data_IF_104232639008
#
_entry.id   IF_104232639008
#
_cell.length_a   1.000
_cell.length_b   1.000
_cell.length_c   1.000
_cell.angle_alpha   90.00
_cell.angle_beta   90.00
_cell.angle_gamma   90.00
#
_symmetry.space_group_name_H-M   'P 1'
#
loop_
_entity.id
_entity.type
_entity.pdbx_description
1 polymer ?
#
# COMPACT_ATOMS: atom_id res chain seq x y z
N UNK A 1 13.94 -43.31 66.52
CA UNK A 1 12.83 -43.42 66.11
C UNK A 1 12.47 -41.88 66.11
N UNK A 2 12.06 -41.30 64.29
CA UNK A 2 11.48 -40.25 64.13
C UNK A 2 9.95 -41.15 63.64
N UNK A 3 9.27 -40.70 62.96
CA UNK A 3 8.90 -39.73 62.80
C UNK A 3 7.39 -38.77 63.42
N UNK A 4 7.20 -37.66 62.81
CA UNK A 4 7.65 -36.52 61.61
C UNK A 4 5.90 -35.62 61.68
N UNK A 5 5.77 -34.54 61.67
CA UNK A 5 4.85 -33.44 61.43
C UNK A 5 4.74 -33.32 59.81
N UNK A 6 3.92 -33.04 58.82
CA UNK A 6 3.67 -32.90 57.66
C UNK A 6 2.34 -32.26 57.16
N UNK A 7 2.77 -30.55 57.52
CA UNK A 7 2.08 -29.15 56.76
C UNK A 7 2.25 -29.34 54.95
N UNK A 8 1.63 -29.10 54.77
CA UNK A 8 1.58 -28.93 53.05
C UNK A 8 2.02 -27.62 52.45
N UNK A 9 3.10 -27.68 52.64
CA UNK A 9 3.73 -26.28 51.67
C UNK A 9 2.59 -25.91 50.19
N UNK A 10 2.36 -24.75 50.26
CA UNK A 10 1.90 -23.93 48.92
C UNK A 10 3.27 -23.94 47.88
N UNK A 11 3.60 -24.30 46.85
CA UNK A 11 4.30 -24.37 45.65
C UNK A 11 4.41 -22.83 45.34
N UNK A 12 5.17 -21.73 45.91
CA UNK A 12 6.00 -20.52 45.62
C UNK A 12 6.20 -21.06 43.98
N UNK A 13 5.53 -20.22 42.99
CA UNK A 13 5.68 -20.43 41.56
C UNK A 13 6.77 -18.99 41.49
N UNK A 14 8.07 -19.61 41.21
CA UNK A 14 9.02 -18.86 41.09
C UNK A 14 8.57 -18.74 39.49
N UNK A 15 8.55 -17.65 38.96
CA UNK A 15 8.67 -17.69 37.37
C UNK A 15 10.22 -16.92 36.96
N UNK A 16 10.63 -18.27 36.70
CA UNK A 16 12.60 -18.09 36.63
C UNK A 16 12.19 -17.23 35.34
N UNK A 17 11.82 -15.94 35.19
CA UNK A 17 12.55 -15.34 33.62
C UNK A 17 13.74 -15.18 33.31
N UNK A 18 13.85 -16.78 32.81
CA UNK A 18 14.93 -16.67 31.67
C UNK A 18 15.13 -15.75 30.70
N UNK A 19 16.00 -14.48 31.15
CA UNK A 19 16.45 -13.46 30.17
C UNK A 19 16.99 -14.51 29.17
N UNK A 20 16.56 -14.57 27.54
CA UNK A 20 17.51 -15.19 26.91
C UNK A 20 18.21 -14.34 26.35
N UNK A 21 19.61 -15.40 26.29
CA UNK A 21 20.46 -14.81 26.24
C UNK A 21 20.99 -14.38 24.67
N UNK A 22 21.43 -13.32 24.70
CA UNK A 22 21.75 -12.82 23.08
C UNK A 22 22.65 -13.80 22.36
N UNK A 23 22.26 -14.09 21.12
CA UNK A 23 22.78 -14.71 20.69
C UNK A 23 24.30 -13.61 19.56
N UNK A 24 25.16 -14.12 19.24
CA UNK A 24 25.88 -13.07 18.12
C UNK A 24 25.61 -13.83 16.96
N UNK A 25 25.15 -12.87 15.74
CA UNK A 25 25.31 -12.92 14.54
C UNK A 25 26.32 -13.73 13.97
N UNK A 26 25.68 -14.54 12.99
CA UNK A 26 26.95 -15.77 12.24
C UNK A 26 27.56 -14.91 11.19
N UNK A 27 27.39 -13.80 10.42
CA UNK A 27 28.06 -13.34 9.22
C UNK A 27 28.66 -12.08 10.16
N UNK A 28 27.48 -10.91 10.75
CA UNK A 28 28.03 -9.81 11.31
C UNK A 28 28.48 -9.29 12.44
N UNK A 29 29.37 -10.56 13.01
CA UNK A 29 29.98 -10.19 14.53
C UNK A 29 31.70 -10.07 14.09
N UNK A 30 31.85 -8.90 13.62
CA UNK A 30 33.31 -9.20 12.93
C UNK A 30 34.45 -9.10 13.89
N UNK A 31 35.71 -9.63 13.98
CA UNK A 31 36.15 -9.55 14.69
C UNK A 31 37.14 -8.42 15.39
N UNK A 32 37.23 -7.47 14.38
CA UNK A 32 38.12 -6.08 14.25
C UNK A 32 36.83 -4.94 14.59
N UNK A 33 35.79 -5.22 14.80
CA UNK A 33 34.38 -4.33 14.79
C UNK A 33 35.09 -3.99 16.33
N UNK A 34 34.65 -2.42 16.58
CA UNK A 34 34.75 -1.39 17.13
C UNK A 34 33.54 -1.20 18.05
N UNK A 35 32.30 -1.79 17.88
CA UNK A 35 31.06 -1.56 17.95
C UNK A 35 30.30 -2.81 18.10
N UNK A 36 29.71 -3.24 19.33
CA UNK A 36 28.90 -3.46 19.56
C UNK A 36 27.08 -3.20 20.07
N UNK A 37 26.01 -3.96 19.08
CA UNK A 37 24.51 -3.62 19.00
C UNK A 37 23.99 -5.12 18.89
N UNK A 38 22.60 -4.63 20.37
CA UNK A 38 21.66 -5.72 20.27
C UNK A 38 20.37 -5.17 19.49
N UNK A 39 20.12 -6.03 18.85
CA UNK A 39 18.84 -5.95 17.65
C UNK A 39 17.81 -6.94 18.27
N UNK A 40 16.60 -6.69 19.16
CA UNK A 40 15.85 -8.08 19.63
C UNK A 40 16.76 -8.78 20.60
N UNK A 41 17.15 -10.03 19.72
CA UNK A 41 17.92 -11.50 20.62
C UNK A 41 18.94 -11.49 20.01
N UNK A 42 19.99 -10.42 19.02
CA UNK A 42 21.27 -10.87 18.29
C UNK A 42 21.96 -9.83 18.94
N UNK A 43 23.16 -10.27 18.80
CA UNK A 43 24.61 -9.47 19.06
C UNK A 43 25.01 -9.69 17.74
N UNK A 44 25.22 -7.45 17.09
CA UNK A 44 26.36 -7.25 16.06
C UNK A 44 27.25 -6.86 16.93
N UNK A 45 28.35 -7.05 16.24
CA UNK A 45 29.88 -6.41 15.97
C UNK A 45 30.32 -5.64 14.81
N UNK A 46 30.63 -4.80 14.86
CA UNK A 46 30.49 -3.88 13.39
C UNK A 46 31.48 -2.28 13.60
N UNK A 47 31.64 -1.86 12.48
CA UNK A 47 32.68 -1.04 12.38
C UNK A 47 31.79 0.52 12.89
N UNK A 48 32.38 1.10 13.60
CA UNK A 48 31.70 2.42 13.50
C UNK A 48 31.79 3.61 12.31
N UNK A 49 32.58 3.67 11.89
CA UNK A 49 33.12 4.15 10.36
C UNK A 49 32.13 3.87 9.68
N UNK A 50 31.73 2.18 9.48
CA UNK A 50 30.70 1.96 8.21
C UNK A 50 28.97 2.07 8.63
N UNK A 51 29.17 2.82 9.72
CA UNK A 51 27.64 2.98 10.55
C UNK A 51 27.53 4.55 10.14
N UNK A 52 28.39 5.19 10.39
CA UNK A 52 28.95 6.99 10.04
C UNK A 52 28.54 7.40 8.92
N UNK A 53 28.27 5.79 7.37
CA UNK A 53 28.65 6.64 6.78
C UNK A 53 27.32 7.48 6.48
N UNK A 54 27.38 8.57 4.82
CA UNK A 54 25.71 9.19 4.95
C UNK A 54 25.48 10.02 5.78
N UNK A 55 26.48 10.25 7.00
CA UNK A 55 25.59 11.57 7.80
C UNK A 55 24.06 10.66 8.82
N UNK A 56 24.27 9.08 8.65
CA UNK A 56 23.53 8.68 9.56
C UNK A 56 23.13 8.80 10.66
N UNK A 57 21.70 8.54 11.35
CA UNK A 57 21.48 8.86 12.37
C UNK A 57 22.46 8.59 13.39
N UNK A 58 23.61 7.25 13.45
CA UNK A 58 24.59 6.51 13.80
C UNK A 58 25.32 7.52 14.16
N UNK A 59 26.18 8.97 12.85
CA UNK A 59 26.82 9.67 13.37
C UNK A 59 26.49 10.85 14.47
N UNK A 60 25.34 11.06 14.26
CA UNK A 60 24.80 11.73 15.30
C UNK A 60 24.98 11.22 16.83
N UNK A 61 24.80 9.72 16.87
CA UNK A 61 24.82 8.87 18.42
C UNK A 61 25.79 8.87 18.76
N UNK A 62 26.88 8.79 18.26
CA UNK A 62 28.47 8.50 18.59
C UNK A 62 29.26 9.64 18.51
N UNK A 63 28.89 10.74 17.98
CA UNK A 63 29.18 12.70 18.38
C UNK A 63 28.59 12.71 20.01
N UNK A 64 27.62 12.31 19.92
CA UNK A 64 27.05 12.99 21.61
C UNK A 64 28.09 12.16 22.23
N UNK A 65 27.88 11.03 22.40
CA UNK A 65 28.74 9.84 23.14
C UNK A 65 29.99 10.37 23.07
N UNK A 66 30.63 10.92 22.08
CA UNK A 66 32.21 10.94 22.68
C UNK A 66 32.40 12.63 23.31
N UNK A 67 31.28 13.65 23.48
CA UNK A 67 31.42 14.52 23.84
C UNK A 67 30.55 14.37 25.36
N UNK A 68 29.90 13.32 25.87
CA UNK A 68 29.86 13.37 27.13
C UNK A 68 30.97 12.57 27.57
N UNK A 69 31.97 11.32 27.03
CA UNK A 69 33.00 10.98 27.29
C UNK A 69 34.24 12.30 28.02
N UNK A 70 34.38 13.20 26.59
CA UNK A 70 35.36 14.36 26.76
C UNK A 70 34.88 15.19 28.15
N UNK A 71 33.68 15.30 28.89
CA UNK A 71 33.09 16.05 30.04
C UNK A 71 33.29 15.16 31.30
N UNK A 72 33.06 13.78 31.51
CA UNK A 72 32.80 12.97 32.47
C UNK A 72 34.50 12.77 32.69
N UNK A 73 35.37 12.78 32.42
CA UNK A 73 36.81 12.08 32.45
C UNK A 73 37.50 13.08 33.98
N UNK A 74 36.58 13.20 34.44
CA UNK A 74 37.16 14.12 35.96
C UNK A 74 36.45 13.43 37.22
N UNK A 75 35.33 12.26 36.84
CA UNK A 75 34.47 11.91 38.09
C UNK A 75 34.74 9.83 38.49
N UNK A 76 34.87 9.58 39.52
CA UNK A 76 35.36 8.15 39.40
C UNK A 76 34.18 7.35 39.81
N UNK A 77 33.09 7.16 39.10
CA UNK A 77 31.99 6.30 38.34
C UNK A 77 32.04 6.34 36.99
N UNK A 78 33.13 5.54 36.13
CA UNK A 78 33.52 5.53 34.88
C UNK A 78 32.31 4.75 34.78
N UNK A 79 31.22 4.99 34.22
CA UNK A 79 30.30 3.72 33.44
C UNK A 79 30.77 3.32 32.56
N UNK A 80 30.63 2.21 31.70
CA UNK A 80 31.67 1.43 30.71
C UNK A 80 30.77 2.47 29.69
N UNK A 81 31.32 2.55 28.35
CA UNK A 81 30.54 3.10 27.68
C UNK A 81 29.76 1.85 26.99
N UNK A 82 28.02 2.36 26.41
CA UNK A 82 27.62 1.69 25.25
C UNK A 82 28.62 0.97 24.25
N UNK A 83 28.13 -0.18 23.82
CA UNK A 83 28.52 -0.90 22.32
C UNK A 83 30.00 -1.49 22.56
N UNK A 84 30.46 -1.21 23.55
CA UNK A 84 32.15 -1.80 23.56
C UNK A 84 32.67 -3.42 24.35
N UNK A 85 31.41 -3.80 24.63
CA UNK A 85 31.06 -5.06 24.72
C UNK A 85 30.23 -5.79 25.23
N UNK A 86 30.00 -7.17 25.24
CA UNK A 86 28.38 -8.02 24.92
C UNK A 86 27.67 -7.79 25.90
N UNK A 87 28.37 -7.53 26.88
CA UNK A 87 27.41 -7.15 28.14
C UNK A 87 27.12 -5.89 28.51
N UNK A 88 27.37 -4.64 28.07
CA UNK A 88 26.78 -3.80 27.61
C UNK A 88 26.90 -2.99 26.39
N UNK A 89 25.87 -3.31 25.54
CA UNK A 89 26.09 -3.16 23.89
C UNK A 89 24.77 -2.15 23.46
N UNK A 90 24.86 -1.73 22.41
CA UNK A 90 24.25 -0.24 21.85
C UNK A 90 22.96 -0.97 21.68
N UNK A 91 21.53 -0.53 22.23
CA UNK A 91 19.96 -1.37 22.36
C UNK A 91 19.61 -0.26 21.21
N UNK A 92 19.07 -1.39 20.62
CA UNK A 92 18.24 -0.97 19.18
C UNK A 92 16.75 -1.36 19.71
N UNK A 93 15.94 -0.16 20.15
CA UNK A 93 14.82 -1.10 20.11
C UNK A 93 14.06 -0.36 18.92
N UNK A 94 13.06 -1.89 18.68
CA UNK A 94 11.75 -1.69 17.83
C UNK A 94 12.03 -2.31 16.48
N UNK A 95 13.70 -2.67 16.05
CA UNK A 95 14.15 -3.07 14.92
C UNK A 95 14.03 -4.66 15.00
N UNK A 96 14.12 -5.56 14.06
CA UNK A 96 14.50 -6.45 13.76
C UNK A 96 15.81 -6.75 13.34
N UNK A 97 16.38 -8.57 14.03
CA UNK A 97 17.34 -8.89 13.32
C UNK A 97 17.55 -8.90 12.45
N UNK A 98 16.42 -9.38 11.20
CA UNK A 98 16.50 -9.04 9.58
C UNK A 98 16.77 -7.96 8.79
N UNK A 99 16.08 -6.69 9.37
CA UNK A 99 16.32 -5.14 9.14
C UNK A 99 17.50 -4.85 9.05
N UNK A 100 18.21 -5.22 10.44
CA UNK A 100 19.54 -4.59 11.05
C UNK A 100 20.44 -5.38 9.89
N UNK A 101 19.89 -6.40 9.58
CA UNK A 101 21.11 -7.66 8.26
C UNK A 101 21.10 -6.78 7.52
N UNK A 102 20.01 -6.70 7.01
CA UNK A 102 19.61 -6.15 5.70
C UNK A 102 20.77 -4.59 5.55
N UNK A 103 20.38 -3.58 6.24
CA UNK A 103 21.35 -2.85 6.51
C UNK A 103 22.68 -3.27 6.45
N UNK A 104 23.02 -3.99 7.51
CA UNK A 104 24.76 -4.39 7.20
C UNK A 104 24.97 -5.24 6.21
N UNK A 105 24.11 -5.87 5.11
CA UNK A 105 24.71 -6.43 3.71
C UNK A 105 24.74 -5.24 2.81
N UNK A 106 23.69 -4.40 2.88
CA UNK A 106 24.49 -3.08 1.99
C UNK A 106 25.35 -2.01 2.40
N UNK A 107 25.45 -1.80 4.02
CA UNK A 107 26.88 -1.34 3.82
C UNK A 107 28.06 -1.98 3.89
N UNK A 108 28.30 -3.47 3.69
CA UNK A 108 29.72 -4.15 3.93
C UNK A 108 29.90 -4.98 2.42
N UNK A 109 28.84 -4.70 1.63
CA UNK A 109 28.54 -5.60 0.09
C UNK A 109 28.92 -4.37 -0.95
N UNK A 110 29.79 -5.23 -1.89
CA UNK A 110 30.46 -4.98 -3.03
C UNK A 110 29.62 -4.52 -4.06
N UNK A 111 29.91 -3.54 -5.29
CA UNK A 111 28.96 -3.32 -5.87
C UNK A 111 28.21 -4.40 -6.73
N UNK A 112 28.67 -5.82 -7.43
CA UNK A 112 28.24 -6.76 -8.16
C UNK A 112 27.13 -7.55 -7.15
N UNK A 113 27.02 -7.69 -5.85
CA UNK A 113 26.54 -8.07 -4.58
C UNK A 113 24.95 -7.35 -5.14
N UNK A 114 24.79 -6.09 -5.04
CA UNK A 114 23.76 -5.55 -5.74
C UNK A 114 22.97 -5.36 -6.76
N UNK A 115 24.00 -5.82 -7.86
CA UNK A 115 23.42 -5.98 -9.42
C UNK A 115 22.87 -7.39 -8.73
N UNK A 116 23.25 -8.73 -8.33
CA UNK A 116 22.86 -10.20 -8.29
C UNK A 116 21.17 -10.16 -7.65
N UNK A 117 21.12 -8.99 -6.27
CA UNK A 117 20.04 -9.06 -5.82
C UNK A 117 18.54 -8.59 -6.38
N UNK A 118 19.18 -7.39 -7.74
CA UNK A 118 17.93 -7.13 -8.32
C UNK A 118 17.62 -8.11 -9.01
N UNK A 119 18.20 -9.69 -9.16
CA UNK A 119 17.62 -10.56 -10.22
C UNK A 119 17.24 -11.73 -9.50
N UNK A 120 17.26 -11.78 -8.07
CA UNK A 120 16.73 -12.98 -7.49
C UNK A 120 15.45 -12.82 -6.54
N UNK A 121 14.61 -14.00 -6.26
CA UNK A 121 13.27 -13.74 -5.97
C UNK A 121 13.37 -13.72 -4.11
N UNK A 122 14.57 -14.36 -3.25
CA UNK A 122 14.84 -13.22 -2.47
C UNK A 122 14.98 -12.05 -2.19
N UNK A 123 14.71 -11.37 -3.05
CA UNK A 123 15.62 -9.96 -3.28
C UNK A 123 14.01 -9.39 -2.32
N UNK A 124 12.89 -9.76 -2.48
CA UNK A 124 11.54 -8.49 -2.21
C UNK A 124 11.63 -8.74 -0.28
N UNK A 125 12.05 -9.39 0.32
CA UNK A 125 12.05 -9.05 2.35
C UNK A 125 13.22 -8.06 2.13
N UNK A 126 14.27 -8.74 1.58
CA UNK A 126 15.77 -8.40 2.07
C UNK A 126 15.66 -6.38 1.40
N UNK A 127 15.06 -6.21 0.51
CA UNK A 127 14.53 -4.47 -0.12
C UNK A 127 14.13 -4.21 0.57
N UNK A 128 12.45 -4.61 1.03
CA UNK A 128 11.50 -4.06 2.02
C UNK A 128 12.30 -4.03 3.51
N UNK A 129 12.76 -4.85 3.76
CA UNK A 129 13.66 -4.58 4.76
C UNK A 129 14.80 -3.65 4.68
N UNK A 130 15.57 -3.43 4.44
CA UNK A 130 16.54 -2.41 3.89
C UNK A 130 15.91 -1.17 3.53
N UNK A 131 14.72 -0.99 2.51
CA UNK A 131 14.06 0.34 2.69
C UNK A 131 13.05 1.00 3.97
N UNK A 132 13.34 0.22 4.86
CA UNK A 132 12.91 0.73 5.97
C UNK A 132 13.62 0.99 6.96
N UNK A 133 14.40 0.40 7.40
CA UNK A 133 15.85 0.41 8.36
C UNK A 133 16.41 1.52 7.49
N UNK A 134 16.59 1.74 6.42
CA UNK A 134 17.63 3.20 5.99
C UNK A 134 16.99 4.24 5.95
N UNK A 135 15.38 4.18 5.89
CA UNK A 135 14.86 5.58 6.20
C UNK A 135 14.41 5.67 7.56
N UNK A 136 14.74 4.50 8.66
CA UNK A 136 14.80 5.18 10.11
C UNK A 136 16.22 5.77 10.62
N UNK A 137 17.09 4.82 10.14
CA UNK A 137 18.30 5.89 10.72
C UNK A 137 18.82 6.55 9.68
N UNK A 138 18.05 6.96 8.46
CA UNK A 138 18.64 8.11 7.98
C UNK A 138 19.48 7.92 6.65
N UNK A 139 19.79 6.66 5.81
CA UNK A 139 20.73 6.08 5.29
C UNK A 139 19.73 6.66 3.72
N UNK A 140 19.78 7.58 3.35
CA UNK A 140 19.25 8.04 2.11
C UNK A 140 19.70 7.65 0.54
N UNK A 141 20.75 7.47 0.80
CA UNK A 141 21.27 7.07 -0.96
C UNK A 141 20.82 5.43 -0.75
N UNK A 142 20.93 4.77 0.13
CA UNK A 142 20.93 3.54 0.79
C UNK A 142 18.81 3.36 0.32
N UNK A 143 18.27 3.73 0.89
CA UNK A 143 16.79 4.27 1.25
C UNK A 143 16.13 4.10 -0.62
N UNK A 144 17.22 5.43 -0.96
CA UNK A 144 16.55 5.96 -2.17
C UNK A 144 16.49 4.18 -3.27
N UNK A 145 17.79 3.88 -3.06
CA UNK A 145 17.83 2.65 -4.07
C UNK A 145 17.06 1.22 -3.81
N UNK A 146 16.71 1.26 -2.50
CA UNK A 146 16.29 -0.06 -2.16
C UNK A 146 14.67 0.35 -2.69
N UNK A 147 14.08 1.29 -2.38
CA UNK A 147 12.64 2.22 -3.00
C UNK A 147 12.60 2.30 -4.46
N UNK A 148 13.60 2.57 -5.22
CA UNK A 148 13.39 1.98 -6.63
C UNK A 148 13.89 0.27 -7.49
N UNK A 149 14.31 -0.17 -6.40
CA UNK A 149 14.79 -1.75 -6.37
C UNK A 149 13.26 -2.42 -6.20
N UNK A 150 12.62 -1.88 -5.43
CA UNK A 150 11.15 -2.43 -4.55
C UNK A 150 10.34 -1.99 -6.14
N UNK A 151 10.14 -0.57 -6.19
CA UNK A 151 9.00 -0.18 -7.87
C UNK A 151 9.54 -1.18 -8.78
N UNK A 152 10.66 -0.85 -9.24
CA UNK A 152 10.67 -1.81 -10.30
C UNK A 152 10.18 -3.61 -10.47
N UNK A 153 10.29 -4.41 -8.92
CA UNK A 153 9.75 -5.41 -9.30
C UNK A 153 8.04 -5.04 -9.01
N UNK A 154 7.35 -4.00 -8.64
CA UNK A 154 6.33 -3.81 -7.95
C UNK A 154 5.31 -3.97 -9.37
N UNK A 155 6.54 -2.80 -10.31
CA UNK A 155 5.55 -2.27 -11.64
C UNK A 155 5.72 -3.28 -12.22
N UNK A 156 6.52 -4.76 -12.31
CA UNK A 156 6.91 -5.53 -13.93
C UNK A 156 6.05 -6.41 -13.69
N UNK A 157 4.83 -6.27 -14.83
CA UNK A 157 3.65 -7.15 -15.86
C UNK A 157 3.55 -8.43 -15.25
N UNK A 158 2.94 -9.39 -14.30
CA UNK A 158 3.30 -10.40 -13.26
C UNK A 158 2.65 -11.47 -14.84
N UNK A 159 3.77 -12.49 -15.35
CA UNK A 159 3.42 -13.25 -16.15
C UNK A 159 3.12 -14.58 -14.95
N UNK A 160 3.60 -14.42 -14.02
CA UNK A 160 3.69 -15.59 -12.99
C UNK A 160 2.18 -15.87 -12.31
N UNK A 161 1.59 -16.87 -12.09
CA UNK A 161 0.74 -17.36 -11.16
C UNK A 161 0.68 -16.03 -9.73
N UNK A 162 -0.06 -16.61 -9.34
CA UNK A 162 -0.04 -15.40 -7.72
C UNK A 162 1.20 -15.88 -7.40
N UNK A 163 1.96 -15.08 -6.58
CA UNK A 163 2.80 -15.97 -5.53
C UNK A 163 2.31 -16.89 -4.43
N UNK A 164 2.33 -17.55 -4.59
CA UNK A 164 1.86 -18.84 -3.36
C UNK A 164 2.68 -18.52 -2.09
N UNK A 165 2.39 -18.02 -1.30
CA UNK A 165 2.76 -16.78 -0.33
C UNK A 165 4.15 -17.47 0.37
N UNK A 166 5.41 -17.23 -0.36
CA UNK A 166 6.57 -17.25 0.43
C UNK A 166 6.50 -16.77 1.40
N UNK A 167 6.67 -17.77 2.24
CA UNK A 167 6.58 -16.97 3.74
C UNK A 167 7.39 -15.25 3.89
N UNK A 168 8.59 -15.55 2.84
CA UNK A 168 9.57 -14.12 3.18
C UNK A 168 9.20 -13.11 2.26
N UNK A 169 7.52 -13.04 1.41
CA UNK A 169 7.28 -12.03 0.81
C UNK A 169 6.87 -10.79 1.77
N UNK A 170 6.91 -9.43 1.84
CA UNK A 170 6.04 -8.55 2.57
C UNK A 170 4.77 -8.61 1.62
N UNK A 171 3.80 -8.35 2.60
CA UNK A 171 2.22 -8.16 2.51
C UNK A 171 2.15 -7.10 1.63
N UNK A 172 1.23 -7.10 0.93
CA UNK A 172 0.88 -5.80 0.60
C UNK A 172 0.37 -4.93 0.92
N UNK A 173 -0.10 -4.33 2.49
CA UNK A 173 -0.39 -3.68 3.40
C UNK A 173 1.03 -3.19 3.59
N UNK A 174 1.94 -4.36 4.14
CA UNK A 174 3.19 -3.79 4.70
C UNK A 174 4.19 -2.91 3.59
N UNK A 175 3.96 -3.31 2.07
CA UNK A 175 4.39 -2.48 1.01
C UNK A 175 3.81 -1.18 0.88
N UNK A 176 2.56 -1.01 1.26
CA UNK A 176 1.76 0.13 0.76
C UNK A 176 2.12 1.10 2.24
N UNK A 177 2.28 0.31 3.23
CA UNK A 177 2.63 1.44 4.50
C UNK A 177 4.00 2.16 3.75
N UNK A 178 4.81 1.19 3.53
CA UNK A 178 6.59 1.87 3.27
C UNK A 178 6.14 2.39 2.39
N UNK A 179 5.30 2.19 1.38
CA UNK A 179 5.49 3.38 0.35
C UNK A 179 4.94 4.65 0.88
N UNK A 180 3.98 4.55 1.66
CA UNK A 180 3.04 5.51 2.24
C UNK A 180 4.32 6.38 3.23
N UNK A 181 4.79 5.49 3.92
CA UNK A 181 5.35 5.70 5.40
C UNK A 181 6.99 7.00 4.42
N UNK A 182 7.60 6.11 3.65
CA UNK A 182 8.99 6.90 2.78
C UNK A 182 8.28 8.17 2.05
N UNK A 183 6.74 8.31 1.56
CA UNK A 183 6.16 9.32 0.27
C UNK A 183 6.75 8.63 -1.10
N UNK A 184 6.70 6.85 -0.97
CA UNK A 184 7.28 7.17 -2.45
C UNK A 184 6.42 6.85 -3.00
N UNK A 185 5.75 7.85 -4.20
CA UNK A 185 4.73 8.13 -4.89
C UNK A 185 4.59 6.77 -5.63
N UNK A 186 5.66 6.07 -6.68
CA UNK A 186 5.72 5.30 -7.71
C UNK A 186 5.55 4.07 -6.91
N UNK A 187 5.71 3.73 -6.22
CA UNK A 187 5.79 2.42 -5.43
C UNK A 187 4.48 2.23 -4.78
N UNK A 188 3.71 3.41 -4.63
CA UNK A 188 2.21 3.90 -3.65
C UNK A 188 1.42 3.48 -4.66
N UNK A 189 1.62 3.87 -5.96
CA UNK A 189 0.83 4.07 -7.43
C UNK A 189 0.80 2.21 -7.49
N UNK A 190 1.93 1.66 -7.69
CA UNK A 190 2.13 0.23 -8.17
C UNK A 190 1.85 -0.57 -7.04
N UNK A 191 1.50 -0.57 -5.59
CA UNK A 191 0.92 -1.25 -4.73
C UNK A 191 -0.80 -0.84 -4.46
N UNK A 192 -1.38 0.43 -5.23
CA UNK A 192 -2.69 1.04 -5.49
C UNK A 192 -3.32 -0.28 -6.55
N UNK A 193 -2.49 -0.42 -7.57
CA UNK A 193 -2.60 -1.03 -9.00
C UNK A 193 -3.07 -2.36 -8.59
N UNK A 194 -2.25 -2.91 -7.46
CA UNK A 194 -2.44 -4.17 -7.35
C UNK A 194 -3.54 -4.57 -6.77
N UNK A 195 -4.02 -3.78 -5.18
CA UNK A 195 -5.54 -3.49 -4.38
C UNK A 195 -6.51 -3.67 -5.87
N UNK A 196 -6.31 -2.29 -6.61
CA UNK A 196 -7.81 -2.44 -7.48
C UNK A 196 -7.73 -4.10 -8.39
N UNK A 197 -6.65 -4.57 -8.69
CA UNK A 197 -6.57 -6.17 -8.87
C UNK A 197 -7.48 -7.38 -8.06
N UNK A 198 -6.72 -7.28 -6.72
CA UNK A 198 -7.46 -7.94 -5.85
C UNK A 198 -9.41 -7.70 -5.67
N UNK A 199 -9.25 -6.14 -5.42
CA UNK A 199 -10.92 -5.63 -5.14
C UNK A 199 -11.70 -6.77 -6.53
N UNK A 200 -10.80 -5.99 -7.81
CA UNK A 200 -11.94 -6.51 -9.05
C UNK A 200 -12.14 -8.19 -8.70
N UNK A 201 -11.18 -8.89 -8.18
CA UNK A 201 -11.42 -10.62 -8.09
C UNK A 201 -12.40 -10.77 -6.26
N UNK A 202 -12.69 -9.82 -6.02
CA UNK A 202 -13.60 -9.79 -4.80
C UNK A 202 -12.80 -10.01 -3.75
N UNK A 203 -11.19 -10.15 -3.34
CA UNK A 203 -10.32 -10.62 -2.44
C UNK A 203 -10.06 -9.56 -1.48
N UNK A 204 -9.68 -9.83 -0.54
CA UNK A 204 -8.99 -8.75 0.84
C UNK A 204 -10.10 -7.67 1.04
N UNK A 205 -11.27 -7.40 1.04
CA UNK A 205 -12.09 -6.51 0.22
C UNK A 205 -11.81 -5.24 1.51
N UNK A 206 -12.34 -6.07 2.33
CA UNK A 206 -12.29 -5.43 4.22
C UNK A 206 -10.84 -4.70 4.58
N UNK A 207 -9.73 -5.73 4.15
CA UNK A 207 -8.74 -5.44 4.37
C UNK A 207 -7.84 -4.14 3.88
N UNK A 208 -8.58 -4.03 2.23
CA UNK A 208 -8.10 -2.71 1.48
C UNK A 208 -9.17 -1.71 1.83
N UNK A 209 -10.16 -1.99 2.29
CA UNK A 209 -10.46 -0.98 3.20
C UNK A 209 -10.37 -0.22 4.45
N UNK A 210 -9.99 -1.11 5.37
CA UNK A 210 -9.34 -0.73 6.72
C UNK A 210 -8.07 -0.11 6.87
N UNK A 211 -7.53 -0.67 5.49
CA UNK A 211 -5.33 0.01 5.13
C UNK A 211 -5.86 1.43 4.48
N UNK A 212 -6.98 1.44 3.52
CA UNK A 212 -7.17 2.87 2.51
C UNK A 212 -7.90 4.32 3.50
N UNK A 213 -8.74 3.77 4.03
CA UNK A 213 -8.85 4.69 5.67
C UNK A 213 -7.90 4.89 6.37
N UNK A 214 -6.86 3.92 7.13
CA UNK A 214 -6.27 3.72 8.42
C UNK A 214 -4.75 5.15 7.10
N UNK A 215 -4.26 5.06 6.15
CA UNK A 215 -3.40 5.62 5.30
C UNK A 215 -3.75 6.75 4.52
N UNK A 216 -5.23 7.18 4.63
CA UNK A 216 -5.98 8.40 3.85
C UNK A 216 -5.96 8.14 2.52
N UNK A 217 -5.84 7.17 1.79
CA UNK A 217 -5.96 6.70 0.57
C UNK A 217 -7.41 7.08 -0.34
N UNK A 218 -7.73 8.02 -0.37
CA UNK A 218 -8.81 8.29 -0.81
C UNK A 218 -9.07 7.72 -2.04
N UNK A 219 -8.32 7.52 -3.26
CA UNK A 219 -8.83 6.67 -4.55
C UNK A 219 -8.82 5.28 -4.54
N UNK A 220 -8.45 4.56 -3.43
CA UNK A 220 -8.52 3.50 -3.03
C UNK A 220 -9.52 2.99 -2.17
N UNK A 221 -9.78 3.79 -1.40
CA UNK A 221 -10.68 3.97 -0.09
C UNK A 221 -12.23 3.49 -0.96
N UNK A 222 -12.69 4.77 -2.34
CA UNK A 222 -13.64 4.65 -2.73
C UNK A 222 -13.91 3.19 -3.72
N UNK A 223 -12.77 2.82 -3.95
CA UNK A 223 -12.52 1.61 -4.86
C UNK A 223 -12.98 0.80 -4.06
N UNK A 224 -12.64 0.32 -2.82
CA UNK A 224 -12.84 -0.90 -1.77
C UNK A 224 -14.62 -0.58 -1.39
N UNK A 225 -14.55 0.60 -0.85
CA UNK A 225 -16.21 0.73 -0.32
C UNK A 225 -16.73 0.17 -1.74
N UNK A 226 -16.39 0.46 -3.01
CA UNK A 226 -17.61 0.84 -4.02
C UNK A 226 -17.67 -1.22 -4.52
N UNK A 227 -16.53 -2.06 -4.15
CA UNK A 227 -16.21 -2.90 -4.09
C UNK A 227 -16.98 -4.00 -3.24
N UNK A 228 -16.63 -3.78 -1.82
CA UNK A 228 -17.65 -4.21 -0.97
C UNK A 228 -18.92 -3.64 -1.07
N UNK A 229 -19.55 -2.75 -1.67
CA UNK A 229 -21.31 -2.58 -1.51
C UNK A 229 -21.39 -3.56 -2.43
N UNK A 230 -20.46 -4.21 -3.25
CA UNK A 230 -21.29 -4.91 -4.69
C UNK A 230 -21.21 -6.45 -3.94
N UNK A 231 -20.55 -6.68 -3.27
CA UNK A 231 -20.80 -7.96 -2.29
C UNK A 231 -21.86 -8.28 -1.71
N UNK A 232 -22.73 -7.36 -1.55
CA UNK A 232 -23.96 -7.53 -0.29
C UNK A 232 -24.06 -7.11 1.04
N UNK A 233 -25.38 -7.27 1.48
CA UNK A 233 -25.44 -7.31 3.02
C UNK A 233 -24.86 -8.37 3.35
N UNK A 234 -25.41 -9.54 3.61
CA UNK A 234 -24.45 -10.65 3.55
C UNK A 234 -23.51 -10.98 4.12
N UNK A 235 -22.48 -10.61 3.38
CA UNK A 235 -21.15 -10.17 3.80
C UNK A 235 -20.55 -9.53 4.46
N UNK A 236 -21.22 -7.90 4.15
CA UNK A 236 -20.78 -7.19 5.29
C UNK A 236 -21.31 -7.70 6.97
N UNK A 237 -22.31 -8.54 6.89
CA UNK A 237 -22.87 -8.83 8.42
C UNK A 237 -21.70 -9.95 9.03
N UNK A 238 -21.15 -10.45 7.30
CA UNK A 238 -20.18 -11.99 8.09
C UNK A 238 -19.16 -11.40 8.17
N UNK A 239 -18.34 -10.62 7.89
CA UNK A 239 -16.75 -10.04 8.11
C UNK A 239 -16.36 -8.96 9.05
N UNK A 240 -15.59 -10.46 9.89
CA UNK A 240 -15.35 -9.42 10.67
C UNK A 240 -14.45 -8.55 11.15
N UNK A 241 -13.50 -8.56 10.07
CA UNK A 241 -12.87 -7.11 9.66
C UNK A 241 -13.33 -5.58 9.73
N UNK A 242 -14.68 -5.91 9.15
CA UNK A 242 -15.64 -4.76 8.75
C UNK A 242 -16.39 -4.05 10.08
N UNK A 243 -15.91 -2.48 10.29
CA UNK A 243 -16.56 -2.32 11.44
C UNK A 243 -17.95 -1.45 11.22
N UNK A 244 -18.65 -1.55 12.39
CA UNK A 244 -19.82 -0.92 12.15
C UNK A 244 -20.21 0.62 11.80
N UNK A 245 -18.56 1.31 11.76
CA UNK A 245 -19.24 2.84 11.18
C UNK A 245 -18.80 2.32 9.35
N UNK A 246 -17.81 1.33 8.91
CA UNK A 246 -17.46 1.29 7.54
C UNK A 246 -19.24 0.49 6.93
N UNK A 247 -19.67 -0.21 8.15
CA UNK A 247 -21.26 -0.84 7.48
C UNK A 247 -22.16 0.25 7.38
N UNK A 248 -22.47 1.61 8.39
CA UNK A 248 -23.44 2.57 8.39
C UNK A 248 -22.76 3.46 7.21
N UNK A 249 -21.44 3.66 6.28
CA UNK A 249 -21.02 4.24 5.27
C UNK A 249 -21.35 3.73 3.91
N UNK A 250 -21.45 2.08 4.23
CA UNK A 250 -21.89 1.52 3.10
C UNK A 250 -23.38 1.30 2.64
N UNK A 251 -23.94 1.68 3.77
CA UNK A 251 -26.03 1.67 3.68
C UNK A 251 -25.76 3.41 2.84
N UNK A 252 -25.36 4.55 3.58
CA UNK A 252 -25.10 6.00 3.18
C UNK A 252 -24.65 5.56 1.56
N UNK A 253 -23.64 4.92 1.44
CA UNK A 253 -23.40 5.11 -0.07
C UNK A 253 -24.16 4.60 -1.06
N UNK A 254 -24.49 3.23 -1.09
CA UNK A 254 -25.54 2.39 -1.39
C UNK A 254 -26.95 3.49 -1.70
N UNK A 255 -27.64 4.50 -0.92
CA UNK A 255 -28.53 5.23 -1.65
C UNK A 255 -28.05 6.27 -2.24
N UNK A 256 -26.82 6.99 -2.01
CA UNK A 256 -26.31 7.72 -2.49
C UNK A 256 -26.20 7.68 -3.83
N UNK A 257 -25.74 6.25 -4.83
CA UNK A 257 -24.85 5.82 -5.83
C UNK A 257 -26.69 5.27 -6.41
N UNK A 258 -27.33 5.38 -5.57
CA UNK A 258 -28.72 3.95 -5.96
C UNK A 258 -29.71 5.62 -6.93
N UNK A 259 -29.59 6.43 -5.91
CA UNK A 259 -29.70 8.17 -6.70
C UNK A 259 -28.64 8.57 -7.38
N UNK A 260 -27.96 7.93 -7.55
CA UNK A 260 -26.75 8.08 -9.16
C UNK A 260 -27.16 7.46 -9.92
N UNK A 261 -27.44 6.64 -10.16
CA UNK A 261 -27.81 5.28 -10.71
C UNK A 261 -29.10 5.72 -11.68
N UNK A 262 -30.10 5.87 -10.86
CA UNK A 262 -31.67 6.44 -11.46
C UNK A 262 -31.42 7.84 -12.35
N UNK A 263 -30.83 8.98 -11.77
CA UNK A 263 -30.31 10.03 -12.47
C UNK A 263 -29.90 10.41 -13.98
N UNK A 264 -28.66 8.50 -13.97
CA UNK A 264 -27.68 8.84 -14.82
C UNK A 264 -28.38 8.92 -16.26
N UNK A 265 -29.19 8.04 -16.92
CA UNK A 265 -29.65 8.38 -18.22
C UNK A 265 -30.36 9.83 -18.37
N UNK A 266 -31.19 10.29 -17.69
CA UNK A 266 -31.52 11.69 -17.82
C UNK A 266 -30.07 12.48 -17.94
N UNK A 267 -28.99 12.79 -17.14
CA UNK A 267 -27.98 13.69 -17.17
C UNK A 267 -26.57 13.74 -17.91
N UNK A 268 -27.12 13.27 -19.05
CA UNK A 268 -25.65 12.97 -20.35
C UNK A 268 -24.46 14.12 -19.87
N UNK A 269 -23.11 13.47 -19.83
CA UNK A 269 -21.91 13.91 -19.68
C UNK A 269 -21.80 15.43 -20.44
N UNK A 270 -21.50 16.55 -20.29
CA UNK A 270 -21.44 17.82 -20.82
C UNK A 270 -20.27 17.63 -22.36
N UNK A 271 -20.92 17.76 -23.50
CA UNK A 271 -19.89 17.55 -24.40
C UNK A 271 -19.25 19.16 -24.55
N UNK A 272 -17.97 18.72 -24.99
CA UNK A 272 -17.12 19.85 -25.64
C UNK A 272 -17.38 19.75 -27.28
N UNK A 273 -17.85 20.69 -28.13
CA UNK A 273 -18.29 20.36 -29.00
C UNK A 273 -16.97 20.63 -29.82
N UNK A 274 -16.76 19.93 -31.33
CA UNK A 274 -15.85 20.39 -32.48
C UNK A 274 -16.01 21.79 -32.91
N UNK A 275 -15.00 22.49 -32.89
CA UNK A 275 -15.05 24.07 -33.68
C UNK A 275 -15.89 23.67 -34.92
N UNK A 276 -16.04 23.05 -35.86
CA UNK A 276 -16.87 22.62 -36.55
C UNK A 276 -18.68 22.64 -36.48
N UNK A 277 -18.56 22.27 -35.46
CA UNK A 277 -20.29 22.21 -34.86
C UNK A 277 -20.72 23.50 -34.43
N UNK A 278 -21.26 24.27 -35.18
CA UNK A 278 -21.85 25.65 -34.47
C UNK A 278 -23.05 26.00 -34.82
N UNK A 279 -24.14 26.79 -34.15
CA UNK A 279 -25.26 27.38 -34.07
C UNK A 279 -26.07 26.04 -34.04
N UNK A 280 -27.13 26.34 -34.47
CA UNK A 280 -27.98 25.02 -35.09
C UNK A 280 -27.70 23.88 -34.49
N UNK A 281 -26.66 23.57 -35.35
CA UNK A 281 -25.94 22.25 -35.60
C UNK A 281 -25.84 21.43 -33.83
N UNK A 282 -25.37 22.35 -33.32
CA UNK A 282 -24.88 22.67 -31.57
C UNK A 282 -26.02 21.55 -30.77
N UNK A 283 -27.19 22.37 -30.95
CA UNK A 283 -28.52 21.73 -30.50
C UNK A 283 -28.83 20.49 -31.24
N UNK A 284 -28.76 20.02 -32.72
CA UNK A 284 -29.26 18.51 -32.68
C UNK A 284 -27.71 17.60 -32.05
N UNK A 285 -26.98 18.10 -32.09
CA UNK A 285 -25.85 17.71 -31.58
C UNK A 285 -26.36 16.74 -29.94
N UNK A 286 -26.77 18.14 -29.27
CA UNK A 286 -26.92 17.68 -27.65
C UNK A 286 -27.66 16.92 -27.66
N UNK A 287 -28.64 17.06 -28.73
CA UNK A 287 -29.90 16.11 -28.44
C UNK A 287 -30.01 14.47 -28.75
N UNK A 288 -28.96 14.86 -29.96
CA UNK A 288 -28.54 13.47 -30.55
C UNK A 288 -27.69 12.47 -29.57
N UNK A 289 -26.64 13.35 -28.99
CA UNK A 289 -25.51 12.67 -27.83
C UNK A 289 -26.72 12.26 -26.91
N UNK A 290 -27.79 12.97 -25.97
CA UNK A 290 -28.51 12.74 -25.21
C UNK A 290 -28.88 11.31 -25.49
N UNK A 291 -29.49 10.95 -26.82
CA UNK A 291 -30.49 10.05 -27.13
C UNK A 291 -28.75 8.98 -26.98
N UNK A 292 -28.04 8.90 -27.77
CA UNK A 292 -27.07 8.04 -27.93
C UNK A 292 -26.27 7.57 -26.23
N UNK A 293 -26.10 8.70 -25.25
CA UNK A 293 -25.95 8.01 -24.07
C UNK A 293 -27.10 7.17 -23.23
N UNK A 294 -28.43 7.53 -23.52
CA UNK A 294 -29.47 6.55 -23.05
C UNK A 294 -29.01 5.36 -23.64
N UNK A 295 -29.00 5.34 -24.94
CA UNK A 295 -29.17 3.99 -25.75
C UNK A 295 -27.77 2.86 -25.20
N UNK A 296 -26.71 3.66 -25.32
CA UNK A 296 -25.84 3.09 -24.96
C UNK A 296 -25.55 2.48 -23.38
N UNK A 297 -26.50 3.19 -22.35
CA UNK A 297 -26.51 3.00 -21.08
C UNK A 297 -27.31 1.64 -21.17
N UNK A 298 -28.52 1.46 -21.66
CA UNK A 298 -29.59 0.28 -21.96
C UNK A 298 -29.25 -0.31 -22.11
N UNK A 299 -28.20 -0.30 -23.90
CA UNK A 299 -27.30 -1.65 -24.68
C UNK A 299 -26.14 -2.29 -23.66
N UNK A 300 -25.66 -1.74 -22.54
CA UNK A 300 -25.01 -1.97 -21.64
C UNK A 300 -25.34 -3.12 -20.53
N UNK A 301 -26.67 -2.81 -20.24
CA UNK A 301 -27.52 -3.55 -19.44
C UNK A 301 -28.08 -5.18 -19.92
N UNK A 302 -28.29 -4.98 -21.53
CA UNK A 302 -28.08 -6.46 -22.31
C UNK A 302 -27.30 -7.11 -22.16
N UNK A 303 -25.88 -6.44 -22.62
CA UNK A 303 -24.49 -7.48 -22.39
C UNK A 303 -24.20 -7.76 -21.52
N UNK A 304 -24.33 -7.12 -19.97
CA UNK A 304 -23.98 -7.63 -18.52
C UNK A 304 -24.87 -7.30 -17.74
N UNK A 305 -25.52 -8.10 -16.93
CA UNK A 305 -26.64 -7.62 -15.76
C UNK A 305 -25.82 -7.08 -14.64
N UNK A 306 -25.78 -5.59 -14.71
CA UNK A 306 -25.04 -5.26 -13.47
C UNK A 306 -26.04 -5.14 -12.50
N UNK A 307 -24.97 -5.42 -11.22
CA UNK A 307 -26.11 -4.75 -10.02
C UNK A 307 -26.74 -3.70 -9.46
N UNK A 308 -27.64 -3.35 -8.86
CA UNK A 308 -28.15 -2.08 -8.75
C UNK A 308 -26.90 -1.28 -8.21
N UNK A 309 -26.84 -0.12 -8.36
CA UNK A 309 -25.98 1.08 -7.34
C UNK A 309 -24.49 0.61 -7.75
N UNK A 310 -24.37 -0.26 -9.06
CA UNK A 310 -22.99 -0.27 -9.88
C UNK A 310 -22.89 0.79 -11.10
N UNK A 311 -22.63 2.42 -10.19
CA UNK A 311 -23.03 3.52 -10.72
C UNK A 311 -21.80 3.49 -11.75
N UNK A 312 -20.25 2.93 -11.52
CA UNK A 312 -19.41 2.88 -11.95
C UNK A 312 -19.47 1.62 -13.34
N UNK A 313 -19.63 0.53 -13.01
CA UNK A 313 -19.91 -0.48 -13.79
C UNK A 313 -20.80 -0.39 -15.05
N UNK A 314 -22.17 0.61 -14.76
CA UNK A 314 -22.31 0.82 -15.80
C UNK A 314 -22.42 2.41 -16.83
N UNK A 315 -21.13 3.33 -16.40
CA UNK A 315 -20.79 4.10 -17.17
C UNK A 315 -19.70 3.54 -18.23
N UNK A 316 -18.55 2.67 -17.17
CA UNK A 316 -17.66 1.84 -17.91
C UNK A 316 -18.09 1.25 -19.23
N UNK A 317 -19.25 0.29 -18.95
CA UNK A 317 -20.09 -0.28 -20.23
C UNK A 317 -20.46 0.68 -21.00
N UNK A 318 -20.97 1.64 -20.74
CA UNK A 318 -21.34 2.71 -21.70
C UNK A 318 -20.06 3.27 -22.26
N UNK A 319 -19.01 3.84 -22.10
CA UNK A 319 -17.73 3.76 -22.61
C UNK A 319 -17.33 2.78 -23.88
N UNK A 320 -17.60 1.61 -23.60
CA UNK A 320 -17.39 0.06 -24.31
C UNK A 320 -17.77 0.61 -25.23
N UNK A 321 -19.19 0.47 -25.45
CA UNK A 321 -20.35 0.32 -26.14
C UNK A 321 -20.56 1.51 -26.91
N UNK A 322 -19.52 2.66 -26.41
CA UNK A 322 -19.51 4.15 -27.61
C UNK A 322 -18.18 3.99 -28.20
N UNK A 323 -17.32 3.39 -27.37
CA UNK A 323 -15.87 3.23 -28.06
C UNK A 323 -16.14 2.71 -29.23
N UNK A 324 -16.95 0.79 -28.95
CA UNK A 324 -17.05 0.15 -30.21
C UNK A 324 -17.73 1.04 -31.84
N UNK A 325 -18.51 1.71 -31.03
CA UNK A 325 -19.47 2.07 -32.09
C UNK A 325 -18.83 3.81 -32.44
N UNK A 326 -18.27 4.02 -32.23
CA UNK A 326 -16.72 5.04 -32.64
C UNK A 326 -15.78 4.49 -33.54
N UNK A 327 -15.68 3.55 -33.38
CA UNK A 327 -14.33 2.87 -34.09
C UNK A 327 -14.76 1.69 -34.99
N UNK A 328 -16.20 1.49 -34.93
CA UNK A 328 -16.85 0.47 -35.95
C UNK A 328 -16.69 -0.82 -35.64
N UNK A 329 -16.43 -0.78 -34.66
CA UNK A 329 -16.43 -2.48 -34.31
C UNK A 329 -18.26 -3.28 -34.30
N UNK A 330 -19.08 -2.25 -33.98
CA UNK A 330 -20.32 -2.76 -34.44
C UNK A 330 -21.40 -1.77 -34.88
N UNK A 331 -22.30 -1.99 -35.74
CA UNK A 331 -22.84 -1.45 -36.55
C UNK A 331 -23.34 -0.15 -35.56
N UNK A 332 -23.08 0.73 -36.58
CA UNK A 332 -23.83 1.85 -36.07
C UNK A 332 -25.20 2.55 -36.04
N UNK A 333 -26.18 1.85 -36.68
CA UNK A 333 -27.78 2.16 -36.86
C UNK A 333 -27.81 3.78 -37.07
N UNK A 334 -27.28 4.28 -37.66
CA UNK A 334 -27.75 5.75 -37.82
C UNK A 334 -26.98 6.46 -36.41
N UNK A 335 -26.75 6.00 -35.26
CA UNK A 335 -27.35 6.53 -34.12
C UNK A 335 -26.03 7.93 -33.88
N UNK A 336 -24.95 7.82 -34.94
CA UNK A 336 -24.10 8.24 -34.72
C UNK A 336 -23.88 9.86 -35.82
N UNK A 337 -25.18 9.80 -37.06
CA UNK A 337 -24.87 10.00 -38.40
C UNK A 337 -25.39 11.28 -38.20
N UNK A 338 -26.26 12.12 -36.87
CA UNK A 338 -26.58 13.28 -36.07
C UNK A 338 -25.47 14.33 -35.33
N UNK A 339 -24.06 13.55 -34.98
CA UNK A 339 -22.64 13.75 -34.54
C UNK A 339 -21.59 13.71 -35.13
N UNK A 340 -22.12 14.39 -36.79
CA UNK A 340 -20.65 13.99 -37.97
C UNK A 340 -19.31 14.32 -37.12
N UNK A 341 -19.40 15.85 -36.48
CA UNK A 341 -17.98 16.26 -36.27
C UNK A 341 -17.93 15.91 -34.45
N UNK A 342 -18.91 15.56 -33.56
CA UNK A 342 -18.61 15.11 -32.10
C UNK A 342 -18.38 13.70 -31.61
N UNK A 343 -18.39 12.65 -32.79
CA UNK A 343 -18.21 11.24 -31.82
C UNK A 343 -17.40 10.95 -31.01
N UNK A 344 -15.88 11.65 -31.25
CA UNK A 344 -14.52 11.67 -30.51
C UNK A 344 -14.78 12.06 -29.42
N UNK A 345 -15.13 13.11 -29.14
CA UNK A 345 -15.64 14.45 -28.37
C UNK A 345 -17.01 13.56 -27.17
N UNK A 346 -17.87 12.37 -27.85
CA UNK A 346 -18.54 12.17 -27.04
C UNK A 346 -17.87 10.53 -26.45
N UNK A 347 -16.85 10.41 -26.90
CA UNK A 347 -16.44 9.08 -26.41
C UNK A 347 -15.24 10.07 -25.14
N UNK A 348 -14.94 10.98 -25.67
CA UNK A 348 -13.87 11.87 -24.66
C UNK A 348 -14.56 11.98 -23.28
N UNK A 349 -16.15 12.47 -23.75
CA UNK A 349 -16.42 12.96 -22.53
C UNK A 349 -16.90 11.84 -21.53
N UNK A 350 -17.32 11.02 -22.06
CA UNK A 350 -17.70 9.37 -21.65
C UNK A 350 -16.82 9.51 -20.24
N UNK A 351 -15.66 9.10 -20.91
CA UNK A 351 -14.21 8.78 -20.54
C UNK A 351 -13.90 9.69 -19.35
N UNK A 352 -14.25 10.92 -19.80
CA UNK A 352 -14.07 12.13 -18.49
C UNK A 352 -15.02 11.67 -17.53
N UNK A 353 -16.46 11.24 -17.63
CA UNK A 353 -17.28 10.69 -17.11
C UNK A 353 -16.64 9.60 -15.71
N UNK A 354 -16.05 8.30 -16.66
CA UNK A 354 -15.72 7.45 -16.15
C UNK A 354 -14.87 7.60 -14.94
N UNK A 355 -13.58 8.81 -15.11
CA UNK A 355 -12.22 9.18 -14.35
C UNK A 355 -13.42 10.39 -13.13
N UNK A 356 -14.46 11.37 -13.61
CA UNK A 356 -14.96 11.68 -12.15
C UNK A 356 -15.50 10.65 -11.43
N UNK A 357 -16.58 9.80 -11.95
CA UNK A 357 -16.47 8.83 -11.13
C UNK A 357 -15.57 8.09 -10.04
N UNK A 358 -15.09 7.39 -10.54
CA UNK A 358 -13.58 6.88 -10.12
C UNK A 358 -13.04 7.92 -9.00
N UNK A 359 -12.80 9.18 -9.25
CA UNK A 359 -12.44 10.19 -8.36
C UNK A 359 -13.50 10.21 -6.83
N UNK A 360 -14.32 10.61 -7.08
CA UNK A 360 -15.67 11.09 -6.42
C UNK A 360 -16.07 10.11 -5.42
N UNK A 361 -15.93 8.63 -5.76
CA UNK A 361 -16.69 7.62 -5.58
C UNK A 361 -16.73 7.11 -4.14
N UNK A 362 -15.20 7.68 -3.48
CA UNK A 362 -15.23 8.03 -2.24
C UNK A 362 -16.13 8.94 -1.25
N UNK A 363 -16.99 9.99 -1.96
CA UNK A 363 -17.81 10.70 -1.29
C UNK A 363 -19.21 10.59 -0.87
N UNK A 364 -18.68 9.63 -1.63
CA UNK A 364 -20.86 8.83 -1.68
C UNK A 364 -20.82 7.84 -0.14
N UNK A 365 -19.34 7.57 0.45
CA UNK A 365 -19.44 6.87 1.61
C UNK A 365 -19.16 7.55 2.54
N UNK A 366 -19.93 8.56 2.98
CA UNK A 366 -19.51 9.69 4.15
C UNK A 366 -20.95 9.14 5.38
N UNK A 367 -20.55 9.55 6.30
CA UNK A 367 -21.06 9.48 7.49
C UNK A 367 -22.47 10.26 7.37
N UNK A 368 -23.59 9.69 7.78
CA UNK A 368 -24.62 10.15 7.88
C UNK A 368 -24.82 11.59 9.26
N UNK A 369 -24.57 12.56 9.17
CA UNK A 369 -24.85 13.23 9.98
C UNK A 369 -26.07 13.79 10.66
#
# INVERSE_FOLDING_TARGET
MHPGDDGPGTPKLQLQLSIPIPSRDSRYYISDGNTVLLVENTLFRVHRSTLTKDKSTFDSMFSLDSDLRSHSAGGSNAVRPEGESDENPITLQGDTADEFRALLWALYSLPHEFSLAQTGRSSHAQLFNLAKISHKYEFRSIEGWALAALTALYTRPSHSPPLDEAADTPSLVQVTELASLCEQRELLDAATLRWKRLLASSRDVALALGLAERLNLRGLLGAAYHAMLLQGRDVWDADPLLTRAQRVRLLSGHYSLARAWERLPGEPPALAHSPRCTGGAQVRCNAAWAALWRSALDMGKQVLPLQYADVLGKVMLAESVIKALVEREIPTQGMLDAMPWCKENALGATSGKVKEIQETLADHFTDVV
#
